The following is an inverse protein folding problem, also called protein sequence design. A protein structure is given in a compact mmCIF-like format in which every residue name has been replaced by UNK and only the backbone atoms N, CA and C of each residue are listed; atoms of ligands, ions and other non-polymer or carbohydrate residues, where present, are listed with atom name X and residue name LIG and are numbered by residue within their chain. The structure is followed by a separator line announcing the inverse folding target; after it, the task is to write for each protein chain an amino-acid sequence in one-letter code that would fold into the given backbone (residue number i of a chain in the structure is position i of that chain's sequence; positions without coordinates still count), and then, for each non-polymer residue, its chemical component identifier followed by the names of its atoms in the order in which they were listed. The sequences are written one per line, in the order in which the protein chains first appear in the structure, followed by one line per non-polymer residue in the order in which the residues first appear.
data_IF_650626633473
#
_entry.id   IF_650626633473
#
_cell.length_a   1.000
_cell.length_b   1.000
_cell.length_c   1.000
_cell.angle_alpha   90.00
_cell.angle_beta   90.00
_cell.angle_gamma   90.00
#
_symmetry.space_group_name_H-M   'P 1'
#
loop_
_entity.id
_entity.type
_entity.pdbx_description
1 polymer ?
#
# COMPACT_ATOMS: atom_id res chain seq x y z
N UNK A 1 -0.32 23.46 -34.25
CA UNK A 1 0.48 23.79 -33.10
C UNK A 1 -0.33 22.44 -32.13
N UNK A 2 0.69 21.82 -32.06
CA UNK A 2 0.60 20.60 -31.00
C UNK A 2 0.88 21.17 -29.51
N UNK A 3 0.03 21.00 -29.01
CA UNK A 3 0.09 21.61 -27.61
C UNK A 3 0.97 20.63 -27.08
N UNK A 4 2.15 20.58 -26.27
CA UNK A 4 2.78 19.63 -25.42
C UNK A 4 1.65 19.75 -24.45
N UNK A 5 1.34 18.30 -24.26
CA UNK A 5 0.55 18.23 -22.99
C UNK A 5 1.80 17.82 -22.12
N UNK A 6 1.60 18.84 -21.24
CA UNK A 6 2.30 18.51 -19.89
C UNK A 6 1.87 17.59 -18.90
N UNK A 7 2.72 16.39 -18.63
CA UNK A 7 1.66 14.89 -18.04
C UNK A 7 2.92 15.81 -16.44
N UNK A 8 1.81 15.27 -15.61
CA UNK A 8 1.66 15.14 -14.45
C UNK A 8 2.00 13.96 -14.09
N UNK A 9 3.55 13.53 -13.44
CA UNK A 9 3.72 11.97 -12.98
C UNK A 9 3.56 12.53 -11.50
N UNK A 10 2.91 11.30 -11.22
CA UNK A 10 3.29 10.90 -9.46
C UNK A 10 3.01 9.38 -9.08
N UNK A 11 4.44 9.71 -8.66
CA UNK A 11 5.03 8.28 -7.75
C UNK A 11 4.59 8.23 -6.58
N UNK A 12 3.81 6.91 -6.09
CA UNK A 12 3.40 6.27 -4.59
C UNK A 12 4.29 5.30 -3.92
N UNK A 13 4.74 5.81 -2.85
CA UNK A 13 5.62 4.42 -2.48
C UNK A 13 4.25 3.93 -1.21
N UNK A 14 3.93 3.00 -1.37
CA UNK A 14 3.29 2.20 0.09
C UNK A 14 3.44 1.12 0.49
N UNK A 15 2.66 0.82 1.61
CA UNK A 15 2.91 -0.42 2.17
C UNK A 15 1.32 -1.41 2.53
N UNK A 16 0.68 -2.80 2.39
CA UNK A 16 -0.51 -3.28 2.42
C UNK A 16 -0.40 -3.13 4.02
N UNK A 17 0.73 -3.57 5.05
CA UNK A 17 0.57 -3.34 6.38
C UNK A 17 0.55 -2.11 7.30
N UNK A 18 0.52 -1.27 6.28
CA UNK A 18 0.48 0.44 6.89
C UNK A 18 -1.13 1.13 7.01
N UNK A 19 -1.67 1.09 8.24
CA UNK A 19 -3.18 1.62 8.03
C UNK A 19 -2.93 3.05 7.54
N UNK A 20 -2.12 4.32 7.63
CA UNK A 20 -1.94 5.12 6.56
C UNK A 20 -2.17 5.07 5.52
N UNK A 21 -1.48 4.11 4.85
CA UNK A 21 -1.51 4.02 3.38
C UNK A 21 -2.97 4.02 2.83
N UNK A 22 -3.80 3.33 3.53
CA UNK A 22 -5.22 3.41 3.01
C UNK A 22 -6.07 4.46 3.20
N UNK A 23 -5.80 5.01 4.24
CA UNK A 23 -6.05 6.53 4.41
C UNK A 23 -5.57 7.48 3.07
N UNK A 24 -4.33 7.63 3.10
CA UNK A 24 -3.58 8.46 1.84
C UNK A 24 -4.22 7.71 0.85
N UNK A 25 -4.15 6.53 0.12
CA UNK A 25 -4.95 6.32 -1.60
C UNK A 25 -6.21 6.89 -1.13
N UNK A 26 -7.21 6.93 0.03
CA UNK A 26 -8.67 7.50 -0.25
C UNK A 26 -8.11 9.04 -0.48
N UNK A 27 -8.05 9.59 0.10
CA UNK A 27 -7.83 11.10 0.16
C UNK A 27 -7.47 11.20 -0.89
N UNK A 28 -6.07 10.43 -1.70
CA UNK A 28 -6.07 10.97 -3.32
C UNK A 28 -6.40 10.29 -4.63
N UNK A 29 -7.39 9.58 -4.41
CA UNK A 29 -8.65 9.45 -4.94
C UNK A 29 -9.71 10.09 -5.16
N UNK A 30 -9.83 10.77 -3.89
CA UNK A 30 -10.89 11.77 -3.86
C UNK A 30 -10.23 13.33 -4.64
N UNK A 31 -9.09 13.52 -4.37
CA UNK A 31 -8.31 14.86 -4.63
C UNK A 31 -7.94 15.09 -6.44
N UNK A 32 -7.45 13.47 -6.58
CA UNK A 32 -7.53 13.60 -8.03
C UNK A 32 -9.32 13.84 -8.72
N UNK A 33 -10.18 12.69 -8.33
CA UNK A 33 -11.45 13.39 -8.68
C UNK A 33 -11.99 14.41 -8.84
N UNK A 34 -11.37 15.71 -8.09
CA UNK A 34 -11.97 16.46 -8.05
C UNK A 34 -10.82 17.85 -9.36
N UNK A 35 -9.64 16.97 -9.27
CA UNK A 35 -8.87 17.63 -10.26
C UNK A 35 -9.24 18.04 -11.35
N UNK A 36 -9.33 19.08 -12.23
CA UNK A 36 -10.11 18.97 -13.74
C UNK A 36 -8.87 18.67 -14.90
N UNK A 37 -7.71 18.35 -14.13
CA UNK A 37 -6.82 17.95 -15.32
C UNK A 37 -6.49 16.38 -15.09
N UNK A 38 -7.23 15.83 -14.23
CA UNK A 38 -6.93 14.23 -13.99
C UNK A 38 -6.32 13.24 -15.11
N UNK A 39 -6.86 13.76 -16.55
CA UNK A 39 -6.54 12.97 -17.71
C UNK A 39 -5.61 13.09 -18.11
N UNK A 40 -4.62 14.43 -17.68
CA UNK A 40 -2.60 14.48 -17.74
C UNK A 40 -1.74 14.09 -16.59
N UNK A 41 -2.65 13.26 -15.41
CA UNK A 41 -1.82 12.49 -14.80
C UNK A 41 -1.63 11.29 -14.73
N UNK A 42 -0.39 10.79 -15.05
CA UNK A 42 -0.03 9.78 -14.73
C UNK A 42 0.39 8.78 -13.45
N UNK A 43 -0.01 7.99 -12.69
CA UNK A 43 0.21 7.40 -11.41
C UNK A 43 1.34 6.03 -11.57
N UNK A 44 2.06 6.41 -11.02
CA UNK A 44 2.89 5.23 -10.44
C UNK A 44 3.08 4.40 -9.18
N UNK A 45 2.56 3.02 -9.25
CA UNK A 45 2.53 2.96 -7.79
C UNK A 45 4.12 2.11 -7.49
N UNK A 46 4.47 2.35 -6.39
CA UNK A 46 6.03 1.66 -5.96
C UNK A 46 5.67 0.81 -4.55
N UNK A 47 6.38 -0.27 -4.68
CA UNK A 47 6.19 -1.15 -3.36
C UNK A 47 7.22 -0.66 -2.26
N UNK A 48 7.01 -0.76 -1.38
CA UNK A 48 7.40 -0.26 0.01
C UNK A 48 7.33 -1.27 0.77
N UNK A 49 8.65 -2.21 1.69
CA UNK A 49 8.03 -3.02 2.69
C UNK A 49 8.52 -2.42 4.53
N UNK A 50 7.53 -2.12 5.06
CA UNK A 50 8.40 -1.43 6.48
C UNK A 50 8.41 -2.73 6.95
N UNK A 51 8.56 -3.66 7.09
CA UNK A 51 8.91 -5.24 7.32
C UNK A 51 9.53 -6.02 7.10
N UNK A 52 10.19 -5.47 5.93
CA UNK A 52 10.78 -7.06 5.31
C UNK A 52 11.83 -7.70 6.07
N UNK A 53 11.86 -8.65 5.68
CA UNK A 53 12.32 -10.00 6.00
C UNK A 53 11.80 -10.30 7.80
N UNK A 54 10.79 -9.76 7.97
CA UNK A 54 9.99 -9.53 9.49
C UNK A 54 9.37 -10.88 9.55
N UNK A 55 9.17 -11.99 10.42
CA UNK A 55 8.17 -12.22 10.76
C UNK A 55 6.39 -12.05 10.88
N UNK A 56 5.68 -12.50 10.63
CA UNK A 56 4.43 -12.17 10.75
C UNK A 56 3.91 -12.13 12.39
N UNK A 57 3.42 -10.73 13.05
CA UNK A 57 2.81 -10.94 14.82
C UNK A 57 1.80 -9.88 14.58
N UNK A 58 0.93 -10.01 15.46
CA UNK A 58 0.02 -8.99 15.75
C UNK A 58 0.33 -7.89 15.35
N UNK A 59 -0.79 -7.18 14.85
CA UNK A 59 0.06 -5.42 14.71
C UNK A 59 0.38 -4.66 15.91
N UNK A 60 -0.76 -4.83 16.91
CA UNK A 60 -0.82 -4.34 18.24
C UNK A 60 0.65 -4.54 18.66
N UNK A 61 1.11 -5.94 19.00
CA UNK A 61 2.11 -6.18 19.40
C UNK A 61 3.37 -5.37 19.15
N UNK A 62 3.56 -5.67 17.50
CA UNK A 62 4.37 -4.54 16.64
C UNK A 62 3.89 -2.60 17.05
N UNK A 63 2.70 -2.41 17.25
CA UNK A 63 3.28 -1.23 17.71
C UNK A 63 3.45 -0.83 18.64
N UNK A 64 3.15 -1.72 19.55
CA UNK A 64 3.79 -1.60 21.06
C UNK A 64 5.34 -1.24 21.28
N UNK A 65 5.66 -2.31 20.37
CA UNK A 65 7.16 -2.93 20.38
C UNK A 65 7.94 -1.40 19.40
N UNK A 66 7.09 -0.72 18.44
CA UNK A 66 7.99 0.21 17.69
C UNK A 66 7.89 1.43 18.49
N UNK A 67 6.71 1.68 19.16
CA UNK A 67 6.33 3.17 20.26
C UNK A 67 6.90 3.25 21.68
N UNK A 68 7.20 1.59 22.15
CA UNK A 68 7.95 1.63 23.23
C UNK A 68 6.77 1.46 24.79
N UNK A 69 5.26 1.81 24.37
CA UNK A 69 4.30 1.76 25.51
C UNK A 69 3.53 1.19 24.61
N UNK A 70 2.67 0.66 25.96
CA UNK A 70 1.07 0.49 25.19
C UNK A 70 0.25 1.50 24.78
N UNK A 71 0.39 3.00 25.62
CA UNK A 71 -0.48 3.77 25.94
C UNK A 71 -0.15 4.49 24.60
N UNK A 72 0.95 4.59 23.99
CA UNK A 72 1.29 5.40 22.41
C UNK A 72 0.52 3.92 21.58
N UNK A 73 0.57 3.37 21.63
CA UNK A 73 0.46 2.38 21.00
C UNK A 73 -1.00 2.59 20.48
N UNK A 74 -1.91 2.74 21.74
CA UNK A 74 -3.52 3.00 21.51
C UNK A 74 -3.81 4.49 21.20
N UNK A 75 -3.53 5.39 21.73
CA UNK A 75 -3.19 7.01 21.27
C UNK A 75 -2.70 6.81 19.31
N UNK A 76 -1.85 6.10 19.07
CA UNK A 76 -1.75 5.74 17.33
C UNK A 76 -3.02 5.14 16.75
N UNK A 77 -3.83 4.10 17.42
CA UNK A 77 -4.81 3.27 16.79
C UNK A 77 -5.40 4.26 16.86
N UNK A 78 -6.11 4.97 17.78
CA UNK A 78 -6.98 5.51 17.89
C UNK A 78 -7.29 7.06 16.54
N UNK A 79 -6.12 7.36 17.09
CA UNK A 79 -5.80 8.84 15.62
C UNK A 79 -6.31 8.21 14.25
N UNK A 80 -5.82 6.86 13.94
CA UNK A 80 -5.31 5.71 12.97
C UNK A 80 -7.42 5.50 12.57
N UNK A 81 -8.02 5.32 13.63
CA UNK A 81 -9.01 4.63 13.67
C UNK A 81 -10.03 6.10 13.83
N UNK A 82 -9.91 7.03 13.98
CA UNK A 82 -11.13 8.36 13.94
C UNK A 82 -10.39 8.77 12.30
N UNK A 83 -9.32 8.62 12.16
CA UNK A 83 -8.71 9.53 10.44
C UNK A 83 -9.36 8.59 9.30
N UNK A 84 -9.16 7.30 9.46
CA UNK A 84 -10.15 6.47 8.95
C UNK A 84 -11.35 6.47 8.30
N UNK A 85 -12.12 6.78 9.14
CA UNK A 85 -13.69 6.68 9.86
C UNK A 85 -13.77 8.26 9.12
N UNK A 86 -13.50 9.17 8.89
CA UNK A 86 -13.65 10.45 8.09
C UNK A 86 -13.64 9.75 6.57
N UNK A 87 -13.05 8.87 6.05
CA UNK A 87 -13.02 8.31 5.19
C UNK A 87 -13.91 7.31 4.50
N UNK A 88 -14.91 6.55 5.66
CA UNK A 88 -15.36 5.79 5.71
C UNK A 88 -14.84 4.53 5.64
N UNK A 89 -13.51 4.28 6.09
CA UNK A 89 -12.69 3.17 6.66
C UNK A 89 -13.18 2.37 8.01
N UNK A 90 -13.16 1.04 8.10
CA UNK A 90 -13.37 0.29 9.38
C UNK A 90 -12.39 -0.23 9.56
N UNK A 91 -11.38 0.04 10.74
CA UNK A 91 -10.07 -0.98 11.33
C UNK A 91 -10.15 -1.88 12.47
N UNK A 92 -10.18 -3.22 11.96
CA UNK A 92 -10.33 -4.32 13.00
C UNK A 92 -8.52 -4.69 13.24
N UNK A 93 -8.19 -3.72 14.37
CA UNK A 93 -6.53 -3.63 15.34
C UNK A 93 -6.72 -5.06 15.67
N UNK A 94 -7.44 -5.54 16.48
CA UNK A 94 -7.69 -7.01 16.81
C UNK A 94 -7.10 -8.10 16.06
N UNK A 95 -7.60 -8.02 14.39
CA UNK A 95 -7.65 -9.03 13.77
C UNK A 95 -6.34 -8.35 12.40
N UNK A 96 -5.87 -7.21 12.60
CA UNK A 96 -4.36 -6.67 11.59
C UNK A 96 -3.59 -7.74 11.86
N UNK A 97 -2.49 -8.12 11.43
CA UNK A 97 -1.00 -8.45 11.25
C UNK A 97 0.38 -7.15 10.91
N UNK A 98 1.11 -7.67 11.36
CA UNK A 98 2.29 -6.79 10.71
C UNK A 98 3.34 -7.93 10.36
N UNK A 99 4.04 -7.56 9.15
CA UNK A 99 5.06 -8.50 8.89
C UNK A 99 5.79 -8.19 7.89
N UNK A 100 6.58 -8.58 7.11
CA UNK A 100 6.92 -8.72 5.62
C UNK A 100 5.96 -9.14 4.20
N UNK A 101 5.55 -7.78 3.82
CA UNK A 101 4.59 -7.87 2.52
C UNK A 101 4.95 -8.41 1.23
N UNK A 102 6.51 -9.12 0.93
CA UNK A 102 6.70 -9.63 -0.20
C UNK A 102 5.90 -9.87 -1.34
N UNK A 103 5.27 -11.38 -0.95
CA UNK A 103 4.01 -12.06 -1.31
C UNK A 103 3.13 -11.24 -1.77
N UNK A 104 2.92 -10.47 -0.65
CA UNK A 104 1.71 -9.73 -1.49
C UNK A 104 1.58 -8.38 -2.25
N UNK A 105 2.75 -7.67 -2.63
CA UNK A 105 3.58 -6.59 -3.59
C UNK A 105 3.62 -7.73 -4.75
N UNK A 106 4.74 -8.70 -4.41
CA UNK A 106 4.38 -9.54 -5.79
C UNK A 106 3.11 -9.70 -6.62
N UNK A 107 2.05 -9.81 -5.86
CA UNK A 107 0.66 -9.91 -6.35
C UNK A 107 0.41 -8.20 -6.95
N UNK A 108 0.59 -7.27 -6.23
CA UNK A 108 0.35 -6.57 -7.27
C UNK A 108 1.20 -5.64 -8.11
N UNK A 109 2.91 -6.57 -8.24
CA UNK A 109 3.22 -6.28 -9.46
C UNK A 109 2.59 -7.05 -10.78
N UNK A 110 2.07 -8.17 -10.42
CA UNK A 110 1.42 -9.01 -11.26
C UNK A 110 0.01 -8.68 -11.90
N UNK A 111 -0.82 -7.39 -10.87
CA UNK A 111 -1.46 -7.25 -11.19
C UNK A 111 -1.93 -5.52 -11.81
N UNK A 112 -0.48 -4.88 -11.78
CA UNK A 112 -0.24 -3.79 -12.41
C UNK A 112 -0.05 -4.18 -13.60
N UNK A 113 0.46 -5.51 -14.32
CA UNK A 113 0.67 -5.78 -15.83
C UNK A 113 -0.68 -6.23 -16.48
N UNK A 114 -1.56 -6.53 -15.39
CA UNK A 114 -3.06 -7.18 -15.69
C UNK A 114 -3.90 -5.67 -15.77
N UNK A 115 -3.62 -4.46 -15.55
CA UNK A 115 -4.29 -3.31 -15.49
C UNK A 115 -5.89 -3.29 -14.01
N UNK A 116 -5.55 -4.06 -13.40
CA UNK A 116 -6.39 -4.21 -12.23
C UNK A 116 -5.98 -3.66 -10.72
N UNK A 117 -4.51 -3.37 -10.55
CA UNK A 117 -3.54 -3.25 -9.34
C UNK A 117 -4.86 -2.34 -8.50
N UNK A 118 -5.03 -1.63 -8.52
CA UNK A 118 -6.06 -0.91 -7.91
C UNK A 118 -7.45 -1.79 -7.26
N UNK A 119 -7.65 -2.46 -7.76
CA UNK A 119 -8.92 -3.81 -7.65
C UNK A 119 -8.17 -4.67 -6.53
N UNK A 120 -7.37 -5.03 -6.65
CA UNK A 120 -6.32 -5.78 -6.05
C UNK A 120 -6.12 -4.87 -4.90
N UNK A 121 -5.36 -4.13 -5.09
CA UNK A 121 -4.64 -3.26 -3.67
C UNK A 121 -6.05 -2.73 -2.61
N UNK A 122 -7.03 -2.41 -3.29
CA UNK A 122 -8.10 -1.88 -2.07
C UNK A 122 -8.82 -3.30 -1.75
N UNK A 123 -8.79 -4.38 -2.47
CA UNK A 123 -9.17 -5.83 -1.58
C UNK A 123 -8.24 -6.46 -0.22
N UNK A 124 -6.60 -6.31 -0.58
CA UNK A 124 -5.80 -6.26 0.42
C UNK A 124 -5.89 -5.67 1.31
N UNK A 125 -5.88 -4.48 1.62
CA UNK A 125 -6.47 -3.57 2.24
C UNK A 125 -7.54 -3.68 3.66
N UNK A 126 -8.85 -3.86 2.55
CA UNK A 126 -9.82 -4.24 3.12
C UNK A 126 -10.02 -5.64 3.72
N UNK A 127 -9.30 -6.71 3.16
CA UNK A 127 -9.36 -7.95 3.40
C UNK A 127 -8.48 -7.76 5.11
N UNK A 128 -7.10 -7.24 5.08
CA UNK A 128 -6.36 -7.27 6.03
C UNK A 128 -6.86 -6.10 7.17
N UNK A 129 -6.93 -5.33 7.09
CA UNK A 129 -7.77 -3.71 7.84
C UNK A 129 -8.67 -4.50 8.24
N UNK A 130 -9.58 -4.52 7.97
CA UNK A 130 -11.23 -4.73 8.10
C UNK A 130 -11.45 -6.06 8.44
N UNK A 131 -11.47 -7.11 8.00
CA UNK A 131 -11.71 -8.65 7.78
C UNK A 131 -10.69 -9.42 8.54
N UNK A 132 -9.74 -9.07 8.93
CA UNK A 132 -8.32 -9.51 9.68
C UNK A 132 -7.99 -11.10 8.94
N UNK A 133 -7.79 -10.92 7.52
CA UNK A 133 -7.37 -11.85 6.86
C UNK A 133 -6.02 -11.53 6.35
N UNK A 134 -5.64 -12.86 6.42
CA UNK A 134 -3.88 -12.43 6.29
C UNK A 134 -3.21 -12.26 4.99
N UNK A 135 -2.19 -11.28 4.94
CA UNK A 135 -1.75 -11.05 3.80
C UNK A 135 0.14 -11.83 3.92
N UNK A 136 -0.02 -12.93 4.60
CA UNK A 136 1.04 -13.97 5.36
C UNK A 136 0.94 -15.46 4.58
N UNK A 137 -0.67 -15.43 4.37
CA UNK A 137 -1.03 -16.86 4.04
C UNK A 137 -1.08 -16.66 2.68
N UNK A 138 -0.60 -17.38 1.89
CA UNK A 138 -0.57 -17.45 0.59
C UNK A 138 -1.74 -17.52 -0.08
N UNK A 139 -2.50 -18.57 0.44
CA UNK A 139 -3.56 -19.16 0.04
C UNK A 139 -5.02 -18.25 0.12
N UNK A 140 -4.81 -16.96 1.48
CA UNK A 140 -5.88 -16.42 1.41
C UNK A 140 -5.41 -14.95 0.32
N UNK A 141 -3.99 -14.56 0.41
CA UNK A 141 -3.68 -13.90 -0.57
C UNK A 141 -4.36 -14.31 -1.90
N UNK A 142 -3.73 -15.51 -2.11
CA UNK A 142 -4.81 -15.63 -3.46
C UNK A 142 -6.15 -15.15 -4.01
N UNK A 143 -6.89 -15.79 -2.81
CA UNK A 143 -8.13 -15.55 -3.14
C UNK A 143 -8.69 -14.52 -2.99
N UNK A 144 -7.73 -13.56 -1.96
CA UNK A 144 -7.84 -11.87 -2.26
C UNK A 144 -8.02 -11.73 -3.52
N UNK A 145 -6.94 -11.90 -4.40
CA UNK A 145 -6.33 -11.20 -5.34
C UNK A 145 -7.63 -12.06 -6.73
N UNK A 146 -8.01 -13.04 -6.51
CA UNK A 146 -9.48 -13.58 -7.36
C UNK A 146 -10.23 -13.10 -6.97
N UNK A 147 -11.02 -12.62 -5.53
CA UNK A 147 -11.89 -11.77 -5.49
C UNK A 147 -11.78 -10.38 -5.97
N UNK A 148 -10.67 -10.13 -6.02
CA UNK A 148 -10.19 -8.55 -7.31
C UNK A 148 -10.24 -8.83 -8.44
N UNK A 149 -10.67 -9.69 -9.41
CA UNK A 149 -10.49 -10.46 -10.63
C UNK A 149 -9.38 -10.66 -11.41
N UNK A 150 -8.11 -11.07 -10.53
CA UNK A 150 -7.20 -11.94 -11.26
C UNK A 150 -7.95 -13.48 -11.42
N UNK A 151 -7.22 -13.83 -12.06
CA UNK A 151 -7.24 -15.81 -12.69
C UNK A 151 -6.55 -16.18 -11.32
N UNK A 152 -6.67 -17.25 -11.08
CA UNK A 152 -6.16 -18.17 -9.98
C UNK A 152 -4.80 -18.12 -10.20
N UNK A 153 -5.13 -19.44 -11.87
CA UNK A 153 -3.33 -19.56 -11.84
C UNK A 153 -2.43 -18.31 -12.25
N UNK A 154 -2.85 -17.26 -12.25
CA UNK A 154 -1.99 -16.57 -12.62
C UNK A 154 -1.58 -15.97 -11.33
N UNK A 155 -2.29 -15.54 -10.54
CA UNK A 155 -2.40 -15.59 -9.08
C UNK A 155 -0.90 -16.50 -8.31
N UNK A 156 -1.15 -17.75 -8.63
CA UNK A 156 -0.47 -18.53 -7.82
C UNK A 156 1.04 -18.35 -9.12
N UNK A 157 1.00 -18.46 -10.21
CA UNK A 157 2.26 -17.98 -10.42
C UNK A 157 3.03 -17.02 -10.55
N UNK A 158 2.61 -15.73 -10.22
CA UNK A 158 3.03 -14.71 -9.66
C UNK A 158 4.00 -14.65 -8.66
N UNK A 159 3.47 -15.65 -7.37
CA UNK A 159 4.56 -15.92 -6.28
C UNK A 159 5.11 -16.91 -6.70
N UNK A 160 5.46 -17.21 -7.61
CA UNK A 160 6.53 -18.04 -7.86
C UNK A 160 7.90 -17.23 -9.04
N UNK A 161 7.31 -15.76 -9.47
CA UNK A 161 8.03 -15.32 -10.57
C UNK A 161 9.04 -14.17 -9.61
N UNK A 162 10.23 -14.63 -9.97
CA UNK A 162 11.54 -14.13 -9.64
C UNK A 162 11.60 -12.63 -10.10
N UNK A 163 11.22 -12.34 -11.29
CA UNK A 163 11.45 -11.21 -11.60
C UNK A 163 9.96 -9.76 -11.08
N UNK A 164 8.92 -10.38 -10.42
CA UNK A 164 8.09 -9.41 -9.91
C UNK A 164 8.51 -9.46 -8.80
N UNK A 165 9.35 -10.56 -7.98
CA UNK A 165 10.03 -9.88 -6.51
C UNK A 165 11.06 -9.07 -6.96
N UNK A 166 11.50 -8.94 -8.16
CA UNK A 166 13.02 -8.47 -7.94
C UNK A 166 12.70 -7.10 -8.73
N UNK A 167 10.96 -6.36 -9.26
CA UNK A 167 10.59 -5.35 -9.32
C UNK A 167 10.41 -4.81 -7.72
N UNK A 168 9.88 -5.84 -6.72
CA UNK A 168 9.45 -5.24 -5.14
C UNK A 168 10.94 -4.58 -4.72
N UNK A 169 12.00 -5.15 -5.42
CA UNK A 169 13.60 -4.64 -4.53
C UNK A 169 14.29 -3.60 -5.10
N UNK A 170 13.75 -3.88 -6.52
CA UNK A 170 13.90 -1.80 -7.36
C UNK A 170 13.10 -1.03 -6.67
N UNK A 171 11.95 -1.10 -6.55
CA UNK A 171 10.90 -0.06 -6.38
C UNK A 171 11.61 0.44 -4.89
N UNK A 172 11.99 -0.58 -3.85
CA UNK A 172 12.37 -0.15 -2.62
C UNK A 172 13.97 0.27 -2.53
N UNK A 173 14.85 -0.23 -3.27
CA UNK A 173 16.11 0.55 -3.69
C UNK A 173 15.93 1.56 -4.40
N UNK A 174 15.00 2.03 -5.52
CA UNK A 174 14.76 3.37 -5.70
C UNK A 174 14.40 4.30 -4.60
N UNK A 175 13.25 4.41 -3.66
CA UNK A 175 13.08 4.54 -2.63
C UNK A 175 14.18 5.06 -1.63
N UNK A 176 15.27 4.40 -1.65
CA UNK A 176 16.04 4.27 -0.73
C UNK A 176 17.20 5.44 -1.09
N UNK A 177 17.07 5.20 -2.82
CA UNK A 177 18.20 6.28 -3.31
C UNK A 177 17.84 7.90 -3.06
N UNK A 178 16.20 8.00 -3.27
CA UNK A 178 15.72 9.40 -3.12
C UNK A 178 15.26 9.62 -1.73
N UNK A 179 16.19 8.94 -0.42
CA UNK A 179 15.92 9.41 0.73
C UNK A 179 15.04 9.37 1.62
N UNK A 180 13.68 8.42 0.69
CA UNK A 180 12.56 7.99 1.25
C UNK A 180 12.97 6.84 2.61
N UNK A 181 12.21 7.46 3.91
CA UNK A 181 12.56 6.79 5.30
C UNK A 181 11.48 6.23 5.83
N UNK A 182 9.93 5.75 4.88
CA UNK A 182 8.65 5.84 5.52
C UNK A 182 7.58 6.07 4.08
N UNK A 183 6.02 5.68 4.56
CA UNK A 183 5.27 5.64 3.52
C UNK A 183 4.01 5.89 4.63
N UNK A 184 2.76 6.27 3.90
CA UNK A 184 3.21 6.85 2.17
C UNK A 184 3.58 8.15 1.82
N UNK A 185 4.16 8.30 0.61
CA UNK A 185 5.22 8.78 0.49
C UNK A 185 4.55 9.29 -1.10
N UNK A 186 4.37 10.77 -1.54
CA UNK A 186 3.83 11.05 -2.91
C UNK A 186 5.32 11.96 -3.52
N UNK A 187 5.80 11.13 -4.88
CA UNK A 187 6.11 12.39 -5.43
C UNK A 187 6.20 12.45 -6.56
N UNK A 188 5.88 14.32 -6.68
CA UNK A 188 5.31 14.95 -7.88
C UNK A 188 6.86 15.19 -9.03
N UNK A 189 6.43 14.48 -10.40
CA UNK A 189 7.66 15.01 -11.44
C UNK A 189 9.04 14.80 -10.98
N UNK A 190 9.26 13.94 -9.92
CA UNK A 190 10.88 13.66 -9.56
C UNK A 190 11.19 14.96 -8.60
N UNK A 191 10.36 15.61 -8.34
CA UNK A 191 11.02 17.06 -7.46
C UNK A 191 10.67 17.76 -6.04
N UNK A 192 9.06 17.10 -6.59
CA UNK A 192 8.11 17.28 -4.81
C UNK A 192 7.82 16.33 -4.38
N UNK A 193 8.80 16.03 -2.73
CA UNK A 193 7.79 14.82 -2.31
C UNK A 193 6.90 15.10 -1.01
N UNK A 194 6.03 14.19 -0.61
CA UNK A 194 5.21 14.79 0.40
C UNK A 194 4.62 13.74 1.18
N UNK A 195 5.32 13.39 1.63
CA UNK A 195 5.08 12.70 3.19
C UNK A 195 3.85 12.86 3.87
N UNK A 196 3.19 12.25 4.25
CA UNK A 196 2.13 12.43 5.18
C UNK A 196 2.42 11.97 6.38
N UNK A 197 2.63 12.88 7.06
CA UNK A 197 2.87 13.14 8.57
C UNK A 197 1.92 13.69 8.73
N UNK A 198 1.10 12.70 9.98
CA UNK A 198 0.05 12.73 11.11
C UNK A 198 0.73 13.82 12.14
N UNK A 199 0.08 15.23 11.56
CA UNK A 199 0.45 16.12 12.86
C UNK A 199 -0.75 15.79 13.78
#
# INVERSE_FOLDING_TARGET
MQTLKHTLTIDIWSDLVCPWCWIAKKRFEQGLNRFEFRDQVVIRHHSYRLAGGTPAMPFKDAIVKKLGSQHSAELMMDQVGTAGKSEGLIYNFDGMMFGDTEDAHTLLVAARKAGIADAVEERFYHGSITEGRSLFDRQQLVAMAVEAGMEKADAEAALENDDFRATVSDDEAHAQSIGLSGVPVFVMNEKYACLLYTS
#
